data_IF_339363000232
#
_entry.id   IF_339363000232
#
_cell.length_a   1.000
_cell.length_b   1.000
_cell.length_c   1.000
_cell.angle_alpha   90.00
_cell.angle_beta   90.00
_cell.angle_gamma   90.00
#
_symmetry.space_group_name_H-M   'P 1'
#
loop_
_entity.id
_entity.type
_entity.pdbx_description
1 polymer ?
#
# COMPACT_ATOMS: atom_id res chain seq x y z
N UNK A 1 5.88 -20.18 -5.45
CA UNK A 1 6.03 -18.69 -5.91
C UNK A 1 5.25 -18.40 -6.52
N UNK A 2 3.86 -17.39 -6.01
CA UNK A 2 2.61 -17.52 -7.22
C UNK A 2 3.24 -16.59 -7.94
N UNK A 3 2.50 -16.60 -9.52
CA UNK A 3 2.39 -15.76 -10.36
C UNK A 3 2.32 -14.81 -10.38
N UNK A 4 2.81 -13.91 -10.21
CA UNK A 4 2.08 -12.36 -10.64
C UNK A 4 2.16 -12.10 -12.11
N UNK A 5 1.12 -12.70 -12.25
CA UNK A 5 -0.12 -12.69 -14.00
C UNK A 5 0.15 -10.98 -14.05
N UNK A 6 0.24 -10.33 -15.07
CA UNK A 6 -0.17 -9.42 -15.66
C UNK A 6 -0.39 -7.69 -14.61
N UNK A 7 0.98 -7.82 -14.29
CA UNK A 7 0.72 -6.27 -13.22
C UNK A 7 0.21 -5.15 -13.33
N UNK A 8 -0.94 -5.27 -13.02
CA UNK A 8 -1.64 -4.03 -12.95
C UNK A 8 -0.82 -2.86 -12.46
N UNK A 9 -0.64 -1.54 -12.60
CA UNK A 9 0.26 -0.74 -12.04
C UNK A 9 -0.18 -0.29 -11.08
N UNK A 10 -1.53 -0.48 -10.38
CA UNK A 10 -1.70 0.03 -9.08
C UNK A 10 -1.50 -0.97 -7.91
N UNK A 11 -1.61 -2.54 -8.59
CA UNK A 11 -0.39 -3.10 -7.54
C UNK A 11 0.83 -2.93 -7.18
N UNK A 12 1.24 -2.80 -7.82
CA UNK A 12 2.74 -2.19 -8.11
C UNK A 12 3.12 -1.36 -7.03
N UNK A 13 2.57 -0.47 -6.83
CA UNK A 13 2.21 1.07 -6.49
C UNK A 13 1.97 0.97 -5.02
N UNK A 14 0.77 -0.26 -4.87
CA UNK A 14 0.69 -0.81 -3.68
C UNK A 14 2.02 -1.34 -2.74
N UNK A 15 2.61 -2.05 -3.23
CA UNK A 15 3.90 -2.74 -3.09
C UNK A 15 4.39 -1.78 -2.52
N UNK A 16 5.11 -0.49 -3.31
CA UNK A 16 6.30 0.76 -3.01
C UNK A 16 5.63 1.04 -1.92
N UNK A 17 4.39 1.50 -1.67
CA UNK A 17 3.64 2.08 -0.54
C UNK A 17 3.88 0.86 0.86
N UNK A 18 3.64 0.20 0.93
CA UNK A 18 3.87 -1.04 1.63
C UNK A 18 5.12 -1.06 2.50
N UNK A 19 6.00 -0.92 1.09
CA UNK A 19 7.76 -1.07 1.42
C UNK A 19 7.93 0.42 2.30
N UNK A 20 7.14 1.46 2.11
CA UNK A 20 8.01 2.25 2.61
C UNK A 20 7.02 2.59 3.82
N UNK A 21 5.56 2.51 4.10
CA UNK A 21 5.25 2.46 5.46
C UNK A 21 6.18 1.45 6.18
N UNK A 22 6.92 0.28 5.90
CA UNK A 22 7.26 -0.22 6.62
C UNK A 22 8.77 0.29 7.02
N UNK A 23 9.16 0.85 6.18
CA UNK A 23 10.52 1.69 6.70
C UNK A 23 10.27 2.96 7.15
N UNK A 24 9.34 3.54 7.07
CA UNK A 24 8.80 4.62 8.36
C UNK A 24 9.00 4.67 9.62
N UNK A 25 7.55 3.23 9.11
CA UNK A 25 7.46 2.37 10.96
C UNK A 25 8.43 2.26 11.58
N UNK A 26 9.36 1.79 10.92
CA UNK A 26 10.44 1.65 11.41
C UNK A 26 11.65 2.37 11.79
N UNK A 27 11.64 3.47 11.19
CA UNK A 27 12.60 4.59 11.44
C UNK A 27 11.70 5.30 12.78
N UNK A 28 10.38 5.55 12.88
CA UNK A 28 9.96 6.77 13.41
C UNK A 28 8.93 6.44 13.70
N UNK A 29 8.67 5.09 13.93
CA UNK A 29 7.09 4.84 14.85
C UNK A 29 5.74 4.84 14.28
N UNK A 30 5.19 3.75 14.85
CA UNK A 30 3.85 3.46 13.82
C UNK A 30 3.14 4.73 14.31
N UNK A 31 3.23 5.47 15.31
CA UNK A 31 1.75 6.74 15.62
C UNK A 31 2.98 7.83 15.10
N UNK A 32 3.96 7.59 14.30
CA UNK A 32 4.00 9.45 13.71
C UNK A 32 3.51 9.79 12.76
N UNK A 33 3.43 11.18 12.56
CA UNK A 33 2.76 11.51 11.49
C UNK A 33 2.18 11.21 10.37
N UNK A 34 3.85 10.79 9.71
CA UNK A 34 4.27 10.63 8.61
C UNK A 34 4.01 9.12 8.27
N UNK A 35 3.95 8.30 9.20
CA UNK A 35 3.89 6.57 9.16
C UNK A 35 1.94 6.73 9.63
N UNK A 36 1.25 7.48 9.82
CA UNK A 36 -0.31 7.08 9.84
C UNK A 36 -0.43 8.13 8.25
N UNK A 37 -0.05 8.70 7.95
CA UNK A 37 -0.06 9.15 6.64
C UNK A 37 -0.15 8.39 5.23
N UNK A 38 1.02 7.96 5.04
CA UNK A 38 1.24 6.54 4.63
C UNK A 38 0.23 5.41 4.71
N UNK A 39 0.03 5.11 5.56
CA UNK A 39 -1.23 3.87 5.94
C UNK A 39 -2.18 4.87 5.73
N UNK A 40 -2.88 5.67 5.49
CA UNK A 40 -4.26 5.96 4.78
C UNK A 40 -3.36 6.52 3.39
N UNK A 41 -2.79 6.55 2.96
CA UNK A 41 -2.37 6.61 1.32
C UNK A 41 -2.20 5.28 0.97
N UNK A 42 -1.83 4.36 1.91
CA UNK A 42 -2.00 2.81 1.33
C UNK A 42 -3.61 2.10 1.51
N UNK A 43 -4.44 2.52 2.59
CA UNK A 43 -5.60 2.47 2.59
C UNK A 43 -6.22 2.81 1.76
N UNK A 44 -6.34 3.94 1.18
CA UNK A 44 -7.07 4.92 0.46
C UNK A 44 -7.21 3.66 -1.25
N UNK A 45 -5.71 3.46 -1.32
CA UNK A 45 -5.07 2.54 -3.05
C UNK A 45 -6.14 0.97 -2.55
N UNK A 46 -6.02 0.55 -1.56
CA UNK A 46 -6.25 -0.86 -1.39
C UNK A 46 -7.90 -0.62 -1.99
N UNK A 47 -8.68 0.48 -1.59
CA UNK A 47 -10.04 0.85 -1.38
C UNK A 47 -10.56 0.80 -3.07
N UNK A 48 -9.82 1.78 -3.59
CA UNK A 48 -9.78 1.64 -5.08
C UNK A 48 -9.72 0.62 -5.94
N UNK A 49 -8.67 -0.22 -5.44
CA UNK A 49 -8.81 -1.75 -5.96
C UNK A 49 -9.95 -2.52 -5.71
N UNK A 50 -10.43 -2.59 -4.17
CA UNK A 50 -11.40 -3.38 -3.94
C UNK A 50 -12.37 -2.72 -4.60
N UNK A 51 -12.96 -1.41 -5.09
CA UNK A 51 -14.10 -0.83 -5.66
C UNK A 51 -14.10 -1.27 -6.90
N UNK A 52 -13.29 -1.61 -7.81
CA UNK A 52 -13.21 -1.81 -9.32
C UNK A 52 -13.18 -3.29 -9.43
N UNK A 53 -13.36 -4.35 -8.43
CA UNK A 53 -13.19 -6.02 -8.50
C UNK A 53 -14.78 -5.62 -8.62
N UNK A 54 -15.62 -6.39 -10.14
CA UNK A 54 -16.81 -7.07 -10.17
C UNK A 54 -17.07 -8.48 -9.47
N UNK A 55 -18.55 -8.04 -8.37
CA UNK A 55 -18.84 -9.10 -7.49
C UNK A 55 -18.85 -10.52 -8.11
#
# INVERSE_FOLDING_TARGET
MVLVAAKDPRIVEVEILREKMTRIALEKGLSSAESVKISQELDALLNELQKNKPN
#
